data_IF_123049188038
#
_entry.id   IF_123049188038
#
_cell.length_a   1.000
_cell.length_b   1.000
_cell.length_c   1.000
_cell.angle_alpha   90.00
_cell.angle_beta   90.00
_cell.angle_gamma   90.00
#
_symmetry.space_group_name_H-M   'P 1'
#
loop_
_entity.id
_entity.type
_entity.pdbx_description
1 polymer ?
#
# COMPACT_ATOMS: atom_id res chain seq x y z
N UNK A 1 -4.18 -65.94 -72.00
CA UNK A 1 -3.57 -65.53 -71.51
C UNK A 1 -3.00 -64.54 -69.95
N UNK A 2 -2.68 -64.86 -69.10
CA UNK A 2 -2.03 -64.30 -67.90
C UNK A 2 -1.47 -63.06 -68.18
N UNK A 3 -1.92 -61.86 -67.34
CA UNK A 3 -1.25 -60.74 -67.10
C UNK A 3 -0.74 -61.28 -65.65
N UNK A 4 0.53 -60.67 -65.21
CA UNK A 4 1.20 -60.95 -63.68
C UNK A 4 0.98 -59.45 -63.64
N UNK A 5 0.60 -59.40 -62.25
CA UNK A 5 0.68 -58.15 -61.47
C UNK A 5 2.20 -58.02 -60.52
N UNK A 6 2.85 -57.14 -60.61
CA UNK A 6 3.82 -56.77 -60.28
C UNK A 6 3.66 -55.90 -58.63
N UNK A 7 3.87 -56.40 -57.70
CA UNK A 7 3.52 -55.55 -56.32
C UNK A 7 5.04 -54.23 -56.12
N UNK A 8 3.70 -52.91 -55.69
CA UNK A 8 4.18 -51.67 -55.83
C UNK A 8 5.17 -51.78 -54.49
N UNK A 9 6.27 -51.42 -54.00
CA UNK A 9 7.31 -50.84 -53.11
C UNK A 9 6.98 -49.65 -52.32
N UNK A 10 6.03 -49.73 -51.67
CA UNK A 10 6.02 -48.66 -50.53
C UNK A 10 7.01 -48.27 -49.61
N UNK A 11 7.89 -47.41 -49.99
CA UNK A 11 9.14 -46.73 -49.31
C UNK A 11 8.54 -45.93 -48.18
N UNK A 12 8.63 -46.44 -46.70
CA UNK A 12 8.05 -45.46 -45.82
C UNK A 12 9.27 -44.27 -45.11
N UNK A 13 9.01 -42.97 -45.88
CA UNK A 13 10.32 -42.06 -44.85
C UNK A 13 10.07 -41.86 -43.88
N UNK A 14 10.90 -42.41 -43.01
CA UNK A 14 10.84 -41.76 -41.52
C UNK A 14 11.64 -40.34 -41.32
N UNK A 15 10.72 -39.59 -41.07
CA UNK A 15 11.17 -38.28 -40.73
C UNK A 15 11.38 -38.63 -39.05
N UNK A 16 12.67 -38.54 -38.91
CA UNK A 16 12.99 -37.88 -37.49
C UNK A 16 12.96 -37.00 -37.13
N UNK A 17 11.93 -36.21 -36.33
CA UNK A 17 11.96 -34.95 -35.81
C UNK A 17 13.02 -34.92 -34.73
N UNK A 18 14.04 -33.79 -34.68
CA UNK A 18 15.12 -33.50 -33.79
C UNK A 18 14.28 -32.68 -33.00
N UNK A 19 13.95 -32.97 -31.73
CA UNK A 19 13.28 -31.81 -30.82
C UNK A 19 14.54 -31.19 -30.18
N UNK A 20 15.08 -30.03 -31.10
CA UNK A 20 15.40 -28.85 -29.92
C UNK A 20 15.11 -28.87 -28.55
N UNK A 21 15.45 -29.45 -27.86
CA UNK A 21 14.81 -28.76 -26.25
C UNK A 21 15.63 -27.75 -25.82
N UNK A 22 14.65 -27.00 -25.92
CA UNK A 22 14.35 -25.35 -25.31
C UNK A 22 14.65 -26.09 -24.26
N UNK A 23 15.53 -25.56 -23.58
CA UNK A 23 15.99 -25.36 -22.04
C UNK A 23 15.10 -24.66 -21.56
N UNK A 24 14.76 -24.08 -20.51
CA UNK A 24 14.15 -23.05 -20.02
C UNK A 24 14.53 -22.04 -19.39
N UNK A 25 14.22 -21.19 -19.84
CA UNK A 25 15.47 -19.96 -18.91
C UNK A 25 15.31 -20.33 -17.58
N UNK A 26 16.32 -20.41 -16.84
CA UNK A 26 16.31 -20.61 -15.56
C UNK A 26 16.13 -18.44 -15.05
N UNK A 27 15.19 -19.36 -14.44
CA UNK A 27 13.86 -18.39 -13.60
C UNK A 27 14.95 -18.26 -11.90
N UNK A 28 16.19 -18.18 -12.42
CA UNK A 28 16.89 -18.11 -11.03
C UNK A 28 18.18 -17.12 -10.97
N UNK A 29 17.66 -15.83 -10.77
CA UNK A 29 18.21 -14.83 -10.02
C UNK A 29 16.93 -13.96 -8.94
N UNK A 30 16.18 -14.69 -8.75
CA UNK A 30 15.39 -14.18 -7.04
C UNK A 30 16.99 -14.17 -6.35
N UNK A 31 17.21 -13.31 -5.80
CA UNK A 31 18.50 -13.10 -4.73
C UNK A 31 17.49 -13.36 -3.54
N UNK A 32 18.02 -14.35 -2.67
CA UNK A 32 17.56 -14.43 -1.29
C UNK A 32 17.75 -13.06 -1.04
N UNK A 33 16.63 -12.50 -1.12
CA UNK A 33 16.84 -11.46 -0.30
C UNK A 33 16.56 -11.94 1.08
N UNK A 34 17.53 -11.28 2.18
CA UNK A 34 17.09 -11.99 3.80
C UNK A 34 16.04 -10.99 3.95
N UNK A 35 14.65 -11.59 4.04
CA UNK A 35 13.63 -10.98 4.13
C UNK A 35 13.91 -10.76 6.00
N UNK A 36 13.37 -9.90 6.50
CA UNK A 36 13.91 -9.10 7.93
C UNK A 36 12.72 -9.90 8.48
N UNK A 37 12.31 -10.71 9.42
CA UNK A 37 11.71 -11.21 9.82
C UNK A 37 11.11 -9.97 11.06
N UNK A 38 9.76 -9.71 10.48
CA UNK A 38 8.76 -9.22 11.63
C UNK A 38 8.00 -8.00 10.93
N UNK A 39 8.10 -7.82 9.71
CA UNK A 39 7.61 -6.09 9.33
C UNK A 39 7.52 -6.64 7.61
N UNK A 40 5.92 -6.52 7.58
CA UNK A 40 5.54 -6.25 6.09
C UNK A 40 6.58 -5.11 5.09
N UNK A 41 6.63 -4.68 4.51
CA UNK A 41 7.06 -3.39 3.65
C UNK A 41 6.20 -3.48 2.14
N UNK A 42 6.17 -2.01 1.98
CA UNK A 42 5.13 -1.96 0.68
C UNK A 42 5.36 -0.34 -0.06
N UNK A 43 4.71 -0.54 -1.05
CA UNK A 43 4.78 1.01 -1.26
C UNK A 43 3.22 1.52 -1.50
N UNK A 44 2.67 2.82 -0.73
CA UNK A 44 1.75 2.97 -0.81
C UNK A 44 1.89 4.25 -2.47
N UNK A 45 1.20 4.18 -3.29
CA UNK A 45 1.40 5.12 -4.91
C UNK A 45 -0.20 5.23 -5.82
N UNK A 46 -0.50 6.06 -6.06
CA UNK A 46 -1.73 6.37 -7.14
C UNK A 46 -1.62 5.67 -8.35
N UNK A 47 0.11 5.96 -8.47
CA UNK A 47 0.41 6.03 -10.39
C UNK A 47 0.78 4.25 -10.35
N UNK A 48 0.44 4.04 -11.10
CA UNK A 48 1.07 2.71 -11.88
C UNK A 48 2.50 2.77 -12.18
N UNK A 49 2.87 3.36 -12.92
CA UNK A 49 3.99 3.91 -13.31
C UNK A 49 5.45 3.15 -12.65
N UNK A 50 5.32 2.76 -11.03
CA UNK A 50 6.08 2.33 -10.07
C UNK A 50 6.05 0.64 -10.18
N UNK A 51 5.36 0.11 -10.93
CA UNK A 51 5.29 -1.55 -11.51
C UNK A 51 6.33 -1.50 -12.61
N UNK A 52 6.26 -0.58 -13.30
CA UNK A 52 7.09 -0.70 -14.31
C UNK A 52 8.29 -0.31 -14.63
N UNK A 53 9.03 0.66 -13.24
CA UNK A 53 10.21 1.07 -12.86
C UNK A 53 11.26 -0.43 -12.25
N UNK A 54 12.17 -0.71 -13.02
CA UNK A 54 13.13 -2.01 -12.58
C UNK A 54 13.63 -2.01 -11.31
N UNK A 55 13.84 -0.89 -10.47
CA UNK A 55 14.01 -0.80 -9.51
C UNK A 55 13.02 -1.31 -8.33
N UNK A 56 11.47 -0.83 -8.72
CA UNK A 56 10.52 -1.73 -8.01
C UNK A 56 10.77 -3.28 -7.67
N UNK A 57 10.53 -3.81 -9.03
CA UNK A 57 11.33 -5.53 -9.21
C UNK A 57 12.28 -5.82 -8.64
N UNK A 58 13.28 -5.42 -8.88
CA UNK A 58 14.73 -5.29 -8.12
C UNK A 58 14.67 -5.01 -6.14
N UNK A 59 13.75 -4.44 -5.97
CA UNK A 59 13.44 -4.48 -4.28
C UNK A 59 12.61 -5.58 -3.92
N UNK A 60 12.08 -6.16 -4.48
CA UNK A 60 11.09 -7.58 -4.42
C UNK A 60 10.08 -7.11 -3.52
N UNK A 61 9.34 -5.89 -3.74
CA UNK A 61 8.32 -5.51 -3.24
C UNK A 61 6.86 -6.44 -3.16
N UNK A 62 6.66 -6.70 -2.21
CA UNK A 62 5.17 -7.72 -2.36
C UNK A 62 3.54 -6.90 -2.04
N UNK A 63 3.71 -5.89 -1.31
CA UNK A 63 2.78 -4.99 -1.11
C UNK A 63 2.70 -3.81 -1.53
N UNK A 64 1.52 -3.35 -2.06
CA UNK A 64 1.09 -1.96 -2.66
C UNK A 64 -0.22 -1.61 -2.34
N UNK A 65 -0.04 -0.34 -2.42
CA UNK A 65 -1.57 0.62 -1.55
C UNK A 65 -2.39 1.51 -2.48
N UNK A 66 -3.26 1.28 -2.52
CA UNK A 66 -4.01 2.34 -3.65
C UNK A 66 -4.90 2.94 -2.91
N UNK A 67 -4.90 4.08 -3.01
CA UNK A 67 -6.70 4.75 -2.09
C UNK A 67 -7.23 5.56 -3.95
N UNK A 68 -8.75 5.11 -3.38
CA UNK A 68 -10.06 4.97 -4.68
C UNK A 68 -11.11 5.78 -3.76
N UNK A 69 -11.74 6.14 -5.01
CA UNK A 69 -12.56 6.89 -4.45
C UNK A 69 -13.88 5.74 -4.16
N UNK A 70 -14.99 6.16 -3.27
CA UNK A 70 -15.93 4.55 -3.12
C UNK A 70 -16.50 4.26 -3.70
N UNK A 71 -16.48 5.32 -5.35
CA UNK A 71 -17.22 5.12 -6.41
C UNK A 71 -16.81 4.97 -7.56
N UNK A 72 -16.01 4.38 -7.42
CA UNK A 72 -14.45 4.77 -8.26
C UNK A 72 -15.18 4.00 -10.03
N UNK A 73 -15.69 2.99 -9.85
CA UNK A 73 -16.46 1.99 -10.58
C UNK A 73 -17.78 2.71 -11.46
N UNK A 74 -17.77 4.20 -10.97
CA UNK A 74 -18.78 4.98 -11.85
C UNK A 74 -18.57 6.02 -12.85
N UNK A 75 -17.29 6.35 -12.53
CA UNK A 75 -16.22 7.38 -13.23
C UNK A 75 -15.49 6.41 -14.43
N UNK A 76 -15.60 6.52 -15.60
CA UNK A 76 -14.98 5.76 -16.66
C UNK A 76 -13.42 5.54 -15.95
N UNK A 77 -13.21 7.06 -15.85
CA UNK A 77 -11.20 7.41 -15.97
C UNK A 77 -11.12 6.87 -14.78
N UNK A 78 -11.77 6.80 -13.75
CA UNK A 78 -11.30 6.50 -12.42
C UNK A 78 -11.29 4.77 -12.91
N UNK A 79 -12.03 4.21 -13.24
CA UNK A 79 -12.01 2.67 -13.09
C UNK A 79 -11.02 2.18 -14.07
N UNK A 80 -11.15 2.96 -15.38
CA UNK A 80 -9.49 2.32 -15.76
C UNK A 80 -8.18 3.04 -15.54
N UNK A 81 -8.39 3.85 -14.55
CA UNK A 81 -6.88 3.49 -13.87
C UNK A 81 -6.73 2.89 -12.88
N UNK A 82 -7.70 2.47 -12.03
CA UNK A 82 -7.96 1.15 -11.21
C UNK A 82 -7.51 0.13 -11.98
N UNK A 83 -7.93 -0.22 -13.00
CA UNK A 83 -7.80 -1.24 -13.68
C UNK A 83 -6.60 -1.39 -14.37
N UNK A 84 -5.71 -0.21 -14.60
CA UNK A 84 -4.64 -0.57 -15.05
C UNK A 84 -3.78 -0.65 -13.54
N UNK A 85 -3.74 0.02 -13.01
CA UNK A 85 -2.99 -0.33 -11.50
C UNK A 85 -2.96 -1.81 -11.06
N UNK A 86 -4.48 -2.20 -11.05
CA UNK A 86 -4.33 -3.78 -10.85
C UNK A 86 -4.19 -4.96 -11.81
N UNK A 87 -3.91 -4.57 -12.94
CA UNK A 87 -3.24 -5.44 -13.98
C UNK A 87 -1.74 -5.39 -13.83
N UNK A 88 -1.25 -4.25 -13.65
CA UNK A 88 0.20 -4.58 -13.21
C UNK A 88 0.62 -5.25 -12.35
N UNK A 89 -0.18 -4.40 -10.73
CA UNK A 89 0.20 -5.40 -9.94
C UNK A 89 -0.17 -6.99 -9.61
N UNK A 90 -1.13 -7.56 -10.56
CA UNK A 90 -1.33 -8.88 -10.25
C UNK A 90 -0.10 -9.64 -11.18
N UNK A 91 0.33 -8.71 -12.57
CA UNK A 91 1.32 -9.37 -13.29
C UNK A 91 2.36 -9.64 -12.43
N UNK A 92 2.48 -8.69 -11.36
CA UNK A 92 4.35 -8.71 -10.79
C UNK A 92 3.84 -9.74 -9.77
N UNK A 93 2.79 -9.96 -9.48
CA UNK A 93 2.40 -11.03 -7.91
C UNK A 93 2.37 -10.15 -6.68
N UNK A 94 2.19 -8.99 -6.65
CA UNK A 94 2.30 -7.71 -5.96
C UNK A 94 0.61 -8.17 -4.55
N UNK A 95 0.41 -7.83 -3.60
CA UNK A 95 -0.67 -8.12 -3.13
C UNK A 95 -1.04 -6.29 -2.60
N UNK A 96 -2.68 -6.23 -3.45
CA UNK A 96 -2.83 -4.78 -3.18
C UNK A 96 -3.58 -4.32 -1.84
N UNK A 97 -3.25 -3.06 -1.29
CA UNK A 97 -4.12 -2.91 -0.28
C UNK A 97 -5.40 -1.70 -1.18
N UNK A 98 -6.78 -1.97 -1.17
CA UNK A 98 -7.27 -0.61 -1.57
C UNK A 98 -8.40 -0.21 -0.29
N UNK A 99 -7.90 1.15 -0.31
CA UNK A 99 -8.42 1.92 0.64
C UNK A 99 -9.40 2.87 0.03
N UNK A 100 -10.87 3.06 0.38
CA UNK A 100 -11.93 3.85 -0.10
C UNK A 100 -11.28 5.29 0.47
N UNK A 101 -12.10 6.06 -0.15
CA UNK A 101 -11.90 7.62 -0.18
C UNK A 101 -13.08 8.38 -0.61
N UNK A 102 -13.40 9.70 -0.29
CA UNK A 102 -13.95 10.90 -1.19
C UNK A 102 -14.05 10.12 -2.24
N UNK A 103 -15.58 10.70 -3.00
CA UNK A 103 -15.63 10.25 -4.75
C UNK A 103 -14.70 11.66 -5.10
N UNK A 104 -14.13 11.14 -6.47
CA UNK A 104 -13.36 12.00 -7.25
C UNK A 104 -14.68 12.61 -8.68
N UNK A 105 -15.67 12.63 -7.79
CA UNK A 105 -16.69 13.18 -8.78
C UNK A 105 -17.11 14.52 -8.48
N UNK A 106 -17.75 15.08 -8.77
CA UNK A 106 -18.53 16.56 -8.75
C UNK A 106 -18.15 16.62 -7.53
N UNK A 107 -19.35 16.13 -6.92
CA UNK A 107 -19.59 16.36 -5.11
C UNK A 107 -18.46 15.26 -4.03
N UNK A 108 -17.35 15.57 -3.99
CA UNK A 108 -16.06 14.79 -3.09
C UNK A 108 -16.62 14.76 -1.34
N UNK A 109 -17.73 15.50 -1.04
CA UNK A 109 -18.39 15.98 -0.03
C UNK A 109 -19.60 14.88 0.35
N UNK A 110 -19.96 14.22 -0.45
CA UNK A 110 -20.89 13.29 -0.68
C UNK A 110 -20.58 12.14 -0.35
N UNK A 111 -21.44 11.33 0.83
CA UNK A 111 -21.31 10.30 1.36
C UNK A 111 -22.30 9.09 0.93
N UNK A 112 -21.91 8.19 0.59
CA UNK A 112 -23.03 6.85 0.23
C UNK A 112 -23.76 6.60 1.82
N UNK A 113 -24.41 6.08 1.11
CA UNK A 113 -25.39 5.57 2.69
C UNK A 113 -24.84 3.91 2.73
N UNK A 114 -24.55 3.31 3.85
CA UNK A 114 -24.33 2.08 4.46
C UNK A 114 -24.31 1.01 3.03
N UNK A 115 -25.86 1.13 2.87
CA UNK A 115 -25.91 -0.31 1.58
C UNK A 115 -25.71 0.29 0.22
N UNK A 116 -25.64 1.38 -0.17
CA UNK A 116 -24.55 2.33 -1.29
C UNK A 116 -23.55 1.83 -1.64
N UNK A 117 -22.52 1.91 -0.33
CA UNK A 117 -21.23 1.34 -0.19
C UNK A 117 -20.86 0.19 -0.21
N UNK A 118 -22.19 -0.57 0.44
CA UNK A 118 -21.67 -2.30 0.05
C UNK A 118 -22.11 -2.98 -0.95
N UNK A 119 -23.02 -2.05 -2.19
CA UNK A 119 -22.85 -2.61 -3.27
C UNK A 119 -22.10 -1.94 -4.00
N UNK A 120 -21.32 -0.79 -4.21
CA UNK A 120 -20.14 -0.51 -4.92
C UNK A 120 -18.85 -1.55 -4.52
N UNK A 121 -18.83 -1.83 -3.09
CA UNK A 121 -17.74 -2.87 -2.75
C UNK A 121 -18.11 -3.87 -3.23
N UNK A 122 -19.26 -4.59 -3.52
CA UNK A 122 -19.23 -6.14 -4.05
C UNK A 122 -19.29 -5.75 -5.47
N UNK A 123 -19.47 -4.63 -6.39
CA UNK A 123 -19.31 -4.80 -7.59
C UNK A 123 -17.97 -4.44 -7.81
N UNK A 124 -16.71 -3.89 -7.00
CA UNK A 124 -15.27 -3.99 -7.31
C UNK A 124 -14.83 -5.25 -6.88
N UNK A 125 -15.23 -6.04 -5.66
CA UNK A 125 -14.63 -7.67 -6.09
C UNK A 125 -15.48 -8.35 -7.12
N UNK A 126 -16.74 -8.26 -7.50
CA UNK A 126 -16.61 -8.96 -8.69
C UNK A 126 -15.73 -8.83 -9.86
N UNK A 127 -15.85 -7.64 -10.34
CA UNK A 127 -14.35 -7.77 -11.22
C UNK A 127 -13.26 -7.87 -10.46
N UNK A 128 -12.81 -7.69 -9.21
CA UNK A 128 -11.36 -8.15 -8.86
C UNK A 128 -11.35 -9.22 -7.49
N UNK A 129 -11.81 -10.30 -7.93
CA UNK A 129 -12.17 -11.22 -6.66
C UNK A 129 -10.84 -11.80 -6.53
N UNK A 130 -9.44 -11.21 -6.80
CA UNK A 130 -8.31 -11.94 -6.46
C UNK A 130 -7.59 -10.85 -5.30
N UNK A 131 -8.05 -9.76 -5.04
CA UNK A 131 -8.19 -8.53 -3.97
C UNK A 131 -8.82 -8.83 -2.75
N UNK A 132 -8.06 -8.82 -2.12
CA UNK A 132 -8.74 -9.68 -0.09
C UNK A 132 -8.74 -8.34 0.65
N UNK A 133 -7.37 -7.62 0.27
CA UNK A 133 -7.34 -6.51 1.31
C UNK A 133 -7.63 -4.97 1.23
N UNK A 134 -8.85 -4.86 2.19
CA UNK A 134 -9.34 -3.61 1.71
C UNK A 134 -8.68 -2.96 3.38
N UNK A 135 -8.90 -1.35 3.15
CA UNK A 135 -9.17 -0.23 4.44
C UNK A 135 -10.96 -0.12 3.70
N UNK A 136 -11.49 0.48 5.18
CA UNK A 136 -12.38 0.88 5.15
C UNK A 136 -12.61 2.63 4.60
N UNK A 137 -11.42 3.42 4.87
CA UNK A 137 -11.66 4.97 4.87
C UNK A 137 -10.01 5.20 5.10
N UNK A 138 -9.69 6.03 3.83
CA UNK A 138 -8.56 6.65 3.94
C UNK A 138 -8.58 8.00 5.06
N UNK A 139 -7.56 8.11 5.87
CA UNK A 139 -7.53 9.26 6.71
C UNK A 139 -8.67 9.96 7.16
N UNK A 140 -9.86 9.08 7.87
CA UNK A 140 -10.92 9.24 8.31
C UNK A 140 -11.58 10.30 9.23
N UNK A 141 -10.51 10.79 10.27
CA UNK A 141 -10.31 11.92 11.41
C UNK A 141 -9.41 13.17 10.47
N UNK A 142 -9.36 13.30 9.25
CA UNK A 142 -8.74 14.32 8.44
C UNK A 142 -10.21 14.77 8.27
N UNK A 143 -10.72 16.83 8.32
CA UNK A 143 -11.39 17.15 7.92
C UNK A 143 -10.85 17.83 5.68
N UNK A 144 -9.93 17.16 5.58
CA UNK A 144 -10.40 16.93 4.19
C UNK A 144 -11.30 16.00 3.32
N UNK A 145 -11.34 15.08 4.64
CA UNK A 145 -11.95 13.76 4.15
C UNK A 145 -13.52 13.64 4.56
N UNK A 146 -14.74 13.37 4.56
CA UNK A 146 -15.75 14.05 4.50
C UNK A 146 -16.30 13.15 5.83
N UNK A 147 -15.48 12.16 6.41
CA UNK A 147 -15.59 11.30 7.53
C UNK A 147 -15.11 11.96 8.73
N UNK A 148 -14.59 13.11 8.86
CA UNK A 148 -13.99 13.98 9.69
C UNK A 148 -14.49 13.50 10.95
N UNK A 149 -15.75 14.30 10.96
CA UNK A 149 -16.73 14.23 12.22
C UNK A 149 -18.03 13.38 11.93
N UNK A 150 -17.86 12.39 11.40
CA UNK A 150 -19.12 11.39 10.83
C UNK A 150 -18.12 9.63 11.80
N UNK A 151 -17.66 9.66 13.17
CA UNK A 151 -17.27 8.18 13.61
C UNK A 151 -18.37 7.17 13.02
N UNK A 152 -19.71 7.68 13.30
CA UNK A 152 -20.69 6.46 13.28
C UNK A 152 -20.71 5.65 12.17
N UNK A 153 -20.98 6.92 11.00
CA UNK A 153 -21.27 6.51 9.62
C UNK A 153 -19.74 5.49 8.81
N UNK A 154 -18.80 5.91 9.74
CA UNK A 154 -17.54 4.73 9.37
C UNK A 154 -17.85 3.78 9.81
N UNK A 155 -17.80 3.60 10.92
CA UNK A 155 -18.73 2.34 11.76
C UNK A 155 -19.33 1.57 10.88
N UNK A 156 -20.36 2.05 10.68
CA UNK A 156 -21.26 1.96 9.18
C UNK A 156 -20.65 0.96 8.25
N UNK A 157 -19.91 2.10 7.57
CA UNK A 157 -19.39 1.37 6.74
C UNK A 157 -18.41 0.32 6.78
N UNK A 158 -17.99 0.07 7.90
CA UNK A 158 -16.72 -1.28 8.40
C UNK A 158 -17.41 -2.39 8.33
N UNK A 159 -18.96 -2.15 8.89
CA UNK A 159 -19.54 -3.07 9.39
C UNK A 159 -20.06 -4.28 7.32
N UNK A 160 -19.92 -3.08 7.40
CA UNK A 160 -20.88 -2.76 5.79
C UNK A 160 -19.91 -4.06 4.71
N UNK A 161 -18.43 -3.63 4.83
CA UNK A 161 -17.21 -4.38 3.88
C UNK A 161 -17.17 -5.84 4.45
N UNK A 162 -17.39 -5.91 6.33
CA UNK A 162 -17.01 -6.82 6.66
C UNK A 162 -18.50 -8.00 6.09
N UNK A 163 -19.39 -7.74 6.44
CA UNK A 163 -20.35 -8.53 5.79
C UNK A 163 -20.61 -8.91 4.40
N UNK A 164 -20.18 -7.94 3.75
CA UNK A 164 -20.22 -8.62 2.21
C UNK A 164 -18.79 -9.53 1.72
N UNK A 165 -17.56 -9.07 2.17
CA UNK A 165 -16.63 -9.96 2.79
C UNK A 165 -16.12 -10.76 3.56
N UNK A 166 -16.64 -11.61 4.58
CA UNK A 166 -16.16 -12.36 6.16
C UNK A 166 -14.86 -12.86 5.51
N UNK A 167 -14.38 -13.41 4.51
CA UNK A 167 -13.05 -14.11 4.35
C UNK A 167 -12.11 -12.77 3.67
N UNK A 168 -12.37 -11.61 3.62
CA UNK A 168 -11.45 -10.30 3.42
C UNK A 168 -10.90 -9.82 4.45
N UNK A 169 -9.45 -9.42 5.07
CA UNK A 169 -9.03 -9.03 5.68
C UNK A 169 -9.78 -7.40 5.44
N UNK A 170 -10.20 -6.72 6.52
CA UNK A 170 -10.99 -5.02 6.25
C UNK A 170 -10.51 -4.36 7.29
N UNK A 171 -9.44 -3.41 7.35
CA UNK A 171 -8.98 -2.91 8.04
C UNK A 171 -9.96 -1.85 8.86
N UNK A 172 -9.71 -1.34 10.00
CA UNK A 172 -10.98 -0.23 10.53
C UNK A 172 -10.50 1.11 9.46
N UNK A 173 -11.23 2.02 9.69
CA UNK A 173 -10.67 3.37 9.06
C UNK A 173 -9.03 3.53 9.21
N UNK A 174 -8.42 4.02 7.82
CA UNK A 174 -6.97 4.57 8.66
C UNK A 174 -7.16 6.13 9.22
N UNK A 175 -6.23 6.55 10.15
CA UNK A 175 -6.20 7.77 10.72
C UNK A 175 -5.25 8.36 10.32
N UNK A 176 -5.09 9.52 10.14
CA UNK A 176 -3.93 10.43 10.48
C UNK A 176 -3.09 11.10 11.61
N UNK A 177 -2.12 11.05 12.28
CA UNK A 177 -1.38 11.31 13.42
C UNK A 177 -1.57 12.49 13.81
N UNK A 178 -3.18 12.85 14.12
CA UNK A 178 -3.17 14.28 14.30
C UNK A 178 -3.88 14.34 16.16
N UNK A 179 -3.99 15.74 16.47
CA UNK A 179 -4.77 15.75 17.44
C UNK A 179 -6.23 14.94 18.09
N UNK A 180 -6.92 14.95 17.15
CA UNK A 180 -8.52 14.48 17.41
C UNK A 180 -8.54 12.86 17.05
N UNK A 181 -7.54 12.30 16.54
CA UNK A 181 -7.61 10.56 16.47
C UNK A 181 -7.89 10.04 17.35
N UNK A 182 -6.97 10.31 18.61
CA UNK A 182 -7.30 9.25 19.71
C UNK A 182 -9.30 9.57 19.85
N UNK A 183 -9.70 10.71 20.32
CA UNK A 183 -11.14 10.82 20.39
C UNK A 183 -11.39 10.60 19.58
N UNK A 184 -11.50 10.26 17.70
CA UNK A 184 -12.20 10.03 16.66
C UNK A 184 -12.46 8.46 16.61
N UNK A 185 -11.21 7.73 17.31
CA UNK A 185 -11.16 6.10 17.20
C UNK A 185 -11.96 6.08 18.27
N UNK A 186 -12.09 6.42 19.51
CA UNK A 186 -12.96 5.99 20.22
C UNK A 186 -13.94 6.02 19.89
N UNK A 187 -14.68 6.47 19.41
CA UNK A 187 -16.27 7.19 18.78
C UNK A 187 -16.56 6.57 18.28
N UNK A 188 -15.52 6.27 17.06
CA UNK A 188 -16.06 4.79 16.31
C UNK A 188 -16.28 3.37 16.65
N UNK A 189 -15.38 3.18 17.63
CA UNK A 189 -15.54 1.57 18.33
C UNK A 189 -16.36 1.90 19.20
N UNK A 190 -16.65 3.01 19.80
CA UNK A 190 -18.35 2.83 20.45
C UNK A 190 -19.03 3.07 19.62
N UNK A 191 -19.33 3.34 18.42
CA UNK A 191 -20.52 3.09 17.55
C UNK A 191 -20.47 2.09 16.79
N UNK A 192 -19.47 1.34 16.93
CA UNK A 192 -19.39 -0.23 16.07
C UNK A 192 -19.65 -1.46 17.26
N UNK A 193 -19.19 -0.97 18.40
CA UNK A 193 -19.68 -2.05 19.48
C UNK A 193 -18.50 -2.45 20.10
N UNK A 194 -17.49 -2.46 19.32
CA UNK A 194 -16.26 -3.00 19.33
C UNK A 194 -15.24 -2.25 19.09
N UNK A 195 -14.15 -2.77 19.72
CA UNK A 195 -12.61 -2.33 19.08
C UNK A 195 -12.14 -3.53 17.94
N UNK A 196 -11.73 -3.00 16.66
CA UNK A 196 -11.15 -4.33 15.67
C UNK A 196 -9.75 -4.01 16.05
N UNK A 197 -9.18 -5.12 15.71
CA UNK A 197 -7.72 -5.69 15.95
C UNK A 197 -6.92 -5.26 14.78
N UNK A 198 -7.34 -4.53 14.06
CA UNK A 198 -6.51 -3.94 12.91
C UNK A 198 -6.73 -2.50 12.19
N UNK A 199 -5.96 -1.90 12.53
CA UNK A 199 -6.23 -0.52 12.14
C UNK A 199 -4.72 0.11 10.92
N UNK A 200 -5.12 1.18 10.22
CA UNK A 200 -4.38 1.65 9.54
C UNK A 200 -3.80 3.04 9.80
N UNK A 201 -2.56 3.54 10.00
CA UNK A 201 -2.36 4.55 10.77
C UNK A 201 -1.14 5.74 9.43
N UNK A 202 -1.62 6.30 9.10
CA UNK A 202 -0.82 7.76 8.51
C UNK A 202 0.26 8.37 9.35
N UNK A 203 1.40 8.44 9.78
CA UNK A 203 2.45 8.86 10.64
C UNK A 203 3.15 9.56 10.26
N UNK A 204 2.65 10.42 9.39
CA UNK A 204 3.83 11.56 8.06
C UNK A 204 4.13 12.67 9.68
N UNK A 205 3.20 12.78 10.78
CA UNK A 205 3.79 14.29 11.51
C UNK A 205 4.33 14.12 12.65
N UNK A 206 4.73 12.45 13.09
CA UNK A 206 5.39 12.31 14.31
C UNK A 206 6.32 11.44 13.40
N UNK A 207 6.50 10.77 12.64
CA UNK A 207 7.20 10.70 11.72
C UNK A 207 9.18 11.67 11.38
N UNK A 208 7.81 12.70 10.49
CA UNK A 208 8.84 13.88 10.45
C UNK A 208 9.61 14.94 11.71
N UNK A 209 9.00 14.41 12.73
CA UNK A 209 9.56 14.83 14.04
C UNK A 209 10.36 14.23 14.93
N UNK A 210 10.76 12.74 14.36
CA UNK A 210 11.18 11.90 15.24
C UNK A 210 10.77 11.37 16.53
N UNK A 211 9.16 11.43 16.11
CA UNK A 211 8.31 10.94 17.17
C UNK A 211 7.44 9.81 17.19
N UNK A 212 7.14 9.30 18.42
CA UNK A 212 5.69 8.14 18.35
C UNK A 212 4.72 8.35 19.11
N UNK A 213 4.67 9.14 19.95
CA UNK A 213 3.61 9.54 21.00
C UNK A 213 2.34 9.31 20.30
N UNK A 214 1.97 9.45 19.43
CA UNK A 214 0.56 9.43 18.91
C UNK A 214 1.05 8.32 18.09
N UNK A 215 1.47 7.35 17.39
CA UNK A 215 1.15 5.94 17.37
C UNK A 215 0.71 5.07 18.88
N UNK A 216 1.83 5.59 20.21
CA UNK A 216 1.50 4.49 21.33
C UNK A 216 -0.23 5.40 21.80
N UNK A 217 -0.69 6.42 21.78
CA UNK A 217 -1.81 6.79 21.76
C UNK A 217 -3.37 6.20 21.19
N UNK A 218 -2.36 5.23 19.47
CA UNK A 218 -3.83 4.75 19.16
C UNK A 218 -3.53 3.62 19.14
N UNK A 219 -2.44 2.67 19.74
CA UNK A 219 -1.58 1.48 20.47
C UNK A 219 -3.07 1.25 21.68
N UNK A 220 -2.68 2.63 22.46
CA UNK A 220 -4.13 2.09 23.76
C UNK A 220 -5.11 2.53 23.23
N UNK A 221 -5.30 3.28 22.58
CA UNK A 221 -6.81 3.50 22.29
C UNK A 221 -7.20 2.40 21.54
N UNK A 222 -6.65 1.49 21.00
CA UNK A 222 -7.09 0.41 19.90
C UNK A 222 -6.56 -0.99 20.97
N UNK A 223 -6.61 -0.95 22.52
CA UNK A 223 -6.00 -1.73 23.40
C UNK A 223 -5.18 -3.23 22.70
N UNK A 224 -4.20 -2.36 21.48
CA UNK A 224 -3.02 -3.46 21.71
C UNK A 224 -3.26 -3.93 20.00
N UNK A 225 -3.97 -3.09 19.34
CA UNK A 225 -4.18 -3.94 18.08
C UNK A 225 -3.11 -3.95 17.13
N UNK A 226 -3.56 -4.75 16.37
CA UNK A 226 -2.24 -4.49 15.15
C UNK A 226 -2.34 -3.02 14.49
N UNK A 227 -0.95 -2.60 14.04
CA UNK A 227 -1.06 -1.34 13.14
C UNK A 227 -0.51 -1.43 11.99
N UNK A 228 -1.16 -1.07 11.15
CA UNK A 228 -0.58 -1.32 9.63
C UNK A 228 -0.04 0.63 9.48
N UNK A 229 1.55 1.15 8.88
CA UNK A 229 1.69 2.19 8.73
C UNK A 229 1.05 2.05 7.18
N UNK A 230 -0.06 2.28 6.68
CA UNK A 230 -0.58 2.31 5.46
C UNK A 230 -0.52 3.46 4.41
N UNK A 231 0.20 4.66 5.18
CA UNK A 231 1.07 5.46 4.53
C UNK A 231 2.21 6.88 5.75
N UNK A 232 3.12 6.00 5.58
CA UNK A 232 4.29 7.11 5.89
C UNK A 232 5.52 7.26 4.86
N UNK A 233 6.50 8.10 5.17
CA UNK A 233 7.42 8.84 4.53
C UNK A 233 8.19 9.77 4.82
N UNK A 234 9.69 10.44 4.87
CA UNK A 234 9.67 11.36 4.94
C UNK A 234 9.68 12.86 3.75
N UNK A 235 9.20 13.43 4.33
CA UNK A 235 8.80 14.74 3.81
C UNK A 235 9.82 15.56 2.94
N UNK A 236 9.84 15.74 1.96
CA UNK A 236 10.95 16.28 0.94
C UNK A 236 10.57 17.52 0.09
N UNK A 237 9.34 17.61 0.13
CA UNK A 237 8.30 19.38 -0.07
C UNK A 237 6.86 19.37 0.31
N UNK A 238 6.82 20.43 1.19
CA UNK A 238 4.71 20.40 1.10
C UNK A 238 5.07 22.13 0.69
N UNK A 239 3.58 22.55 -0.06
CA UNK A 239 3.13 23.49 0.25
C UNK A 239 2.96 24.50 1.32
N UNK A 240 3.57 25.31 1.33
CA UNK A 240 3.34 26.40 2.37
C UNK A 240 2.00 26.86 3.18
N UNK A 241 1.28 26.40 2.87
CA UNK A 241 -0.29 27.06 3.00
C UNK A 241 -0.72 26.47 4.34
N UNK A 242 0.16 25.06 5.11
CA UNK A 242 -0.53 24.34 5.95
C UNK A 242 0.16 25.18 7.42
N UNK A 243 -0.47 25.24 8.41
CA UNK A 243 -0.30 25.17 9.80
C UNK A 243 0.72 24.29 10.33
N UNK A 244 0.49 23.53 10.12
CA UNK A 244 1.50 22.37 10.92
C UNK A 244 3.21 22.47 10.02
N UNK A 245 4.09 23.13 11.10
CA UNK A 245 5.24 23.07 10.36
C UNK A 245 6.12 21.39 10.46
N UNK A 246 6.47 21.38 9.67
CA UNK A 246 7.30 19.88 9.26
C UNK A 246 8.73 20.33 8.67
N UNK A 247 9.39 19.40 9.04
CA UNK A 247 10.54 19.75 8.39
C UNK A 247 10.53 18.75 6.80
N UNK A 248 11.26 19.48 6.16
CA UNK A 248 11.59 18.88 4.61
C UNK A 248 12.91 18.67 3.97
N UNK A 249 13.00 18.47 2.70
CA UNK A 249 14.73 18.23 2.08
C UNK A 249 14.92 16.56 2.28
N UNK A 250 15.28 16.59 0.64
CA UNK A 250 15.87 15.34 0.57
C UNK A 250 16.48 14.33 1.82
N UNK A 251 17.38 15.00 2.12
CA UNK A 251 18.62 14.50 3.11
C UNK A 251 17.49 14.17 4.72
N UNK A 252 16.50 15.16 4.36
CA UNK A 252 15.70 14.87 5.43
C UNK A 252 15.08 13.42 5.93
N UNK A 253 14.62 13.35 4.29
CA UNK A 253 13.76 12.30 4.18
C UNK A 253 14.22 11.41 4.35
N UNK A 254 15.19 10.86 3.99
CA UNK A 254 16.47 9.94 4.33
C UNK A 254 16.53 9.52 5.74
N UNK A 255 16.93 10.43 6.14
CA UNK A 255 16.68 10.31 8.10
C UNK A 255 15.24 9.97 8.42
N UNK A 256 14.65 10.22 8.14
CA UNK A 256 13.11 10.21 8.64
C UNK A 256 12.91 8.39 7.87
N UNK A 257 13.24 8.02 6.92
CA UNK A 257 12.92 6.80 6.37
C UNK A 257 13.77 5.57 7.42
N UNK A 258 14.79 6.64 7.71
CA UNK A 258 15.90 5.27 8.65
C UNK A 258 15.39 5.55 9.87
N UNK A 259 14.33 6.30 10.59
CA UNK A 259 13.94 6.39 11.82
C UNK A 259 12.94 5.94 12.10
N UNK A 260 11.68 5.45 10.79
CA UNK A 260 10.78 4.53 10.69
C UNK A 260 11.24 3.30 10.82
N UNK A 261 12.33 2.68 10.46
CA UNK A 261 12.54 1.26 10.50
C UNK A 261 13.74 1.07 11.32
N UNK A 262 14.35 1.96 12.10
CA UNK A 262 15.74 1.79 13.08
C UNK A 262 14.65 1.73 14.43
N UNK A 263 14.06 2.58 14.82
CA UNK A 263 13.47 3.02 15.41
C UNK A 263 11.84 3.14 16.00
N UNK A 264 10.62 2.95 14.79
CA UNK A 264 9.34 2.84 15.06
C UNK A 264 8.95 1.65 15.05
N UNK A 265 9.50 1.05 13.95
CA UNK A 265 9.08 -0.76 13.79
C UNK A 265 9.50 -1.70 15.00
N UNK A 266 10.77 -0.95 15.21
CA UNK A 266 11.56 -2.25 16.46
C UNK A 266 11.20 -2.02 17.76
N UNK A 267 10.92 -0.68 17.49
CA UNK A 267 10.20 -0.15 19.74
C UNK A 267 8.55 -0.47 19.62
N UNK A 268 7.82 -0.92 18.00
CA UNK A 268 6.26 -1.02 18.36
C UNK A 268 6.07 -2.25 17.82
N UNK A 269 6.43 -3.62 18.45
CA UNK A 269 5.75 -4.62 17.63
C UNK A 269 4.44 -5.18 17.15
N UNK A 270 3.56 -3.68 17.86
CA UNK A 270 2.17 -4.21 17.33
C UNK A 270 2.21 -3.75 15.70
N UNK A 271 3.36 -3.10 15.17
CA UNK A 271 3.29 -3.09 13.77
C UNK A 271 3.78 -3.96 13.07
N UNK A 272 3.03 -4.34 12.01
CA UNK A 272 2.69 -5.46 11.06
C UNK A 272 2.94 -5.26 9.51
N UNK A 273 2.85 -3.99 9.17
CA UNK A 273 3.04 -3.90 7.97
C UNK A 273 3.78 -1.84 7.90
N UNK A 274 4.20 -1.57 6.59
CA UNK A 274 4.67 -0.06 6.43
C UNK A 274 4.23 -0.28 5.20
N UNK A 275 3.77 0.73 4.64
CA UNK A 275 3.85 1.63 3.70
C UNK A 275 4.09 2.86 3.23
N UNK A 276 5.54 2.65 2.59
CA UNK A 276 6.14 3.90 1.99
C UNK A 276 5.24 4.76 0.96
N UNK A 277 4.72 5.86 1.44
CA UNK A 277 4.51 6.67 0.25
C UNK A 277 4.98 8.21 -0.45
N UNK A 278 5.44 7.96 -1.36
CA UNK A 278 5.47 7.06 -2.25
C UNK A 278 6.63 7.02 -3.53
N UNK A 279 6.42 6.35 -4.68
CA UNK A 279 7.63 5.88 -5.40
C UNK A 279 8.11 7.03 -5.92
N UNK A 280 7.79 7.71 -6.68
CA UNK A 280 8.49 8.84 -7.94
C UNK A 280 7.15 10.07 -7.91
N UNK A 281 7.63 11.55 -7.35
CA UNK A 281 7.44 12.50 -7.46
C UNK A 281 7.30 12.87 -9.04
N UNK A 282 5.91 13.30 -9.65
CA UNK A 282 5.91 14.18 -10.78
C UNK A 282 6.42 14.86 -11.61
N UNK A 283 6.04 16.23 -10.39
CA UNK A 283 6.37 17.13 -10.94
C UNK A 283 7.02 18.52 -9.26
N UNK A 284 8.50 18.99 -9.91
CA UNK A 284 9.22 20.40 -8.73
C UNK A 284 7.85 20.93 -8.05
N UNK A 285 6.73 21.04 -8.96
CA UNK A 285 5.55 21.87 -8.44
C UNK A 285 4.76 20.83 -7.87
N UNK A 286 4.92 19.29 -7.56
CA UNK A 286 4.17 18.90 -6.49
C UNK A 286 3.32 19.35 -5.20
N UNK A 287 2.35 19.61 -4.70
CA UNK A 287 1.53 20.04 -3.15
C UNK A 287 2.34 19.50 -2.22
N UNK A 288 3.01 18.00 -2.30
CA UNK A 288 3.25 17.21 -1.71
C UNK A 288 4.20 16.45 -2.20
N UNK A 289 5.53 16.26 -1.41
CA UNK A 289 6.68 15.61 -2.19
C UNK A 289 6.81 14.38 -1.24
N UNK A 290 7.21 13.02 -1.05
CA UNK A 290 7.64 12.67 0.09
C UNK A 290 8.53 11.09 -0.74
N UNK A 291 8.32 11.13 -2.15
CA UNK A 291 8.87 10.61 -2.88
C UNK A 291 9.97 9.78 -3.05
N UNK A 292 10.15 8.57 -3.34
CA UNK A 292 11.53 7.84 -2.95
C UNK A 292 12.55 8.16 -4.16
N UNK A 293 11.47 8.82 -5.57
CA UNK A 293 12.61 9.05 -6.70
C UNK A 293 12.02 10.60 -7.00
N UNK A 294 12.78 11.11 -7.79
CA UNK A 294 12.80 12.77 -7.66
C UNK A 294 12.31 12.84 -9.29
N UNK A 295 11.53 14.33 -9.62
CA UNK A 295 10.99 14.16 -10.91
C UNK A 295 12.50 14.22 -11.51
N UNK A 296 12.21 13.16 -13.51
CA UNK A 296 13.75 12.91 -13.89
C UNK A 296 14.39 11.51 -13.38
N UNK A 297 13.96 10.91 -12.54
CA UNK A 297 13.80 9.36 -12.19
C UNK A 297 15.50 9.79 -11.42
N UNK A 298 15.65 10.30 -10.50
CA UNK A 298 17.06 10.58 -9.77
C UNK A 298 16.40 10.09 -8.54
N UNK A 299 17.17 8.86 -8.04
CA UNK A 299 17.23 8.65 -6.60
C UNK A 299 17.26 9.42 -5.41
N UNK A 300 16.06 9.46 -4.53
CA UNK A 300 16.81 9.80 -3.33
C UNK A 300 17.29 9.24 -2.26
N UNK A 301 18.20 10.02 -1.49
CA UNK A 301 18.22 9.01 0.23
C UNK A 301 17.54 8.39 0.39
N UNK A 302 16.06 8.48 0.33
CA UNK A 302 15.28 7.78 1.44
C UNK A 302 15.02 6.68 0.23
N UNK A 303 15.15 6.24 -1.03
CA UNK A 303 15.08 4.99 -1.88
C UNK A 303 16.61 3.94 -1.27
N UNK A 304 17.77 4.77 -0.94
CA UNK A 304 18.70 4.20 -0.68
C UNK A 304 18.65 3.72 0.26
N UNK A 305 17.89 4.24 1.91
CA UNK A 305 18.01 3.71 2.75
C UNK A 305 16.74 2.50 2.77
N UNK A 306 15.71 2.52 2.26
CA UNK A 306 14.89 1.77 1.29
C UNK A 306 15.33 0.26 1.51
N UNK A 307 16.54 0.48 0.42
CA UNK A 307 16.85 -0.79 -0.46
C UNK A 307 17.94 -1.17 0.68
N UNK A 308 18.66 -0.55 1.58
CA UNK A 308 19.34 -0.88 2.72
C UNK A 308 18.72 -1.94 3.98
N UNK A 309 17.83 -1.25 4.07
CA UNK A 309 16.74 -1.66 5.28
C UNK A 309 16.24 -3.30 4.26
N UNK A 310 15.55 -3.05 3.25
CA UNK A 310 15.17 -4.91 2.88
C UNK A 310 16.05 -5.64 2.16
N UNK A 311 17.26 -5.42 2.24
CA UNK A 311 18.36 -6.20 1.77
C UNK A 311 19.36 -6.75 3.19
N UNK A 312 19.45 -5.49 4.43
CA UNK A 312 19.91 -6.24 5.54
C UNK A 312 19.60 -5.90 6.84
N UNK A 313 18.20 -5.54 6.59
CA UNK A 313 17.39 -5.13 7.79
C UNK A 313 17.34 -3.87 8.57
N UNK A 314 16.95 -2.78 9.34
CA UNK A 314 16.97 -2.05 10.04
C UNK A 314 18.72 -2.32 11.59
N UNK A 315 18.66 -1.10 10.98
CA UNK A 315 20.01 -1.60 12.06
C UNK A 315 19.71 -1.90 13.86
N UNK A 316 20.68 -2.68 14.32
CA UNK A 316 20.17 -2.99 15.61
C UNK A 316 19.88 -1.78 16.42
N UNK A 317 18.73 -1.74 17.59
CA UNK A 317 18.96 -0.59 18.50
C UNK A 317 20.12 -0.47 19.17
N UNK A 318 20.77 0.26 19.43
CA UNK A 318 21.78 0.92 20.18
C UNK A 318 21.02 1.01 21.58
N UNK A 319 21.67 0.47 22.35
CA UNK A 319 21.56 -0.35 24.27
C UNK A 319 21.67 1.42 24.66
N UNK A 320 21.77 2.53 24.06
CA UNK A 320 22.37 3.94 24.51
C UNK A 320 20.83 4.49 24.68
N UNK A 321 20.64 5.03 25.92
CA UNK A 321 19.31 5.79 25.43
C UNK A 321 19.33 7.09 24.86
N UNK A 322 18.37 7.21 23.57
CA UNK A 322 18.39 8.35 22.86
C UNK A 322 17.95 10.23 23.24
N UNK A 323 19.18 10.70 23.29
CA UNK A 323 19.52 11.79 23.98
C UNK A 323 17.74 12.34 24.05
N UNK A 324 17.36 12.51 25.00
CA UNK A 324 16.11 13.58 24.98
C UNK A 324 16.41 14.83 24.39
N UNK A 325 15.25 15.11 22.87
CA UNK A 325 15.55 16.79 22.34
C UNK A 325 14.49 17.50 23.75
N UNK A 326 15.74 18.34 23.69
CA UNK A 326 15.46 19.55 24.85
C UNK A 326 15.22 20.28 23.46
#
# INVERSE_FOLDING_TARGET
>A
MRAARLPALVAVLVMTATACAVAPARADAMMDVPQWTGVEIGIADQKPNMFVDPRFTELGIRHARLAVGWDVLTDRRSAEELDTWLAHAQQLGVEPLISFMHSRGANRRALPSPLRMRREFRRLRKLYPWVTTYATWNEANHCGEPLCHRPKTAAAYYRALRRECPSCTILAPEVLDMPNMTKWVRQFSRWLGFTPRLWGLHNYVEANRFRTSRLRQLVRATYGAEIWLTEVGGLVRRDNNSRTKIPEGSSHAGRVTRFIFDDVVQRNPEIARVYIYHWNSSSRRDTWDSALIAPGGRERTALRVLSRVLRFGPRPLDSSPTPSAR
#
